data_IF_518777045568
#
_entry.id   IF_518777045568
#
_cell.length_a   1.000
_cell.length_b   1.000
_cell.length_c   1.000
_cell.angle_alpha   90.00
_cell.angle_beta   90.00
_cell.angle_gamma   90.00
#
_symmetry.space_group_name_H-M   'P 1'
#
loop_
_entity.id
_entity.type
_entity.pdbx_description
1 polymer ?
#
# COMPACT_ATOMS: atom_id res chain seq x y z
N UNK A 1 11.98 14.49 -2.32
CA UNK A 1 10.54 14.53 -1.52
C UNK A 1 11.34 13.22 -0.82
N UNK A 2 11.23 13.53 0.38
CA UNK A 2 11.74 11.64 1.25
C UNK A 2 10.46 10.75 1.31
N UNK A 3 10.73 9.24 0.45
CA UNK A 3 10.09 7.98 0.65
C UNK A 3 9.89 7.19 2.26
N UNK A 4 9.15 7.33 2.89
CA UNK A 4 8.67 6.71 4.39
C UNK A 4 9.41 5.34 4.06
N UNK A 5 9.70 4.94 3.36
CA UNK A 5 10.15 3.32 2.75
C UNK A 5 11.26 3.68 1.61
N UNK A 6 12.49 3.86 1.66
CA UNK A 6 13.74 4.24 0.46
C UNK A 6 14.04 2.98 -0.10
N UNK A 7 13.41 1.94 0.53
CA UNK A 7 13.98 0.81 -0.45
C UNK A 7 12.44 0.03 -1.19
N UNK A 8 11.09 0.22 -1.29
CA UNK A 8 10.15 0.05 -1.50
C UNK A 8 9.64 -1.24 -0.79
N UNK A 9 9.99 -1.20 0.31
CA UNK A 9 9.58 -2.61 1.59
C UNK A 9 8.25 -2.62 1.95
N UNK A 10 7.38 -2.76 1.76
CA UNK A 10 5.87 -3.39 2.22
C UNK A 10 5.76 -3.31 3.72
N UNK A 11 6.56 -3.92 4.19
CA UNK A 11 6.67 -4.39 5.58
C UNK A 11 6.74 -3.52 6.44
N UNK A 12 8.60 -2.36 6.35
CA UNK A 12 8.47 -1.55 6.69
C UNK A 12 7.53 -0.17 6.62
N UNK A 13 7.15 -0.08 5.18
CA UNK A 13 5.73 0.90 5.23
C UNK A 13 4.70 0.78 6.33
N UNK A 14 4.21 -0.78 6.19
CA UNK A 14 3.00 -0.78 7.16
C UNK A 14 3.32 -0.47 8.67
N UNK A 15 4.66 -0.64 8.75
CA UNK A 15 4.97 -0.51 10.21
C UNK A 15 4.92 0.77 10.33
N UNK A 16 5.23 1.28 9.94
CA UNK A 16 5.67 2.80 9.64
C UNK A 16 3.92 4.01 10.11
N UNK A 17 3.22 2.91 9.34
CA UNK A 17 1.54 3.37 9.62
C UNK A 17 0.82 2.86 10.67
N UNK A 18 0.98 2.12 10.70
CA UNK A 18 -0.37 0.78 11.37
C UNK A 18 -0.97 1.74 12.30
N UNK A 19 -0.08 2.98 13.55
CA UNK A 19 -0.49 3.20 14.31
C UNK A 19 -0.99 4.56 14.02
N UNK A 20 -1.12 4.98 13.11
CA UNK A 20 -1.72 6.42 12.71
C UNK A 20 -3.32 6.81 12.46
N UNK A 21 -3.90 7.91 12.62
CA UNK A 21 -5.36 7.77 12.03
C UNK A 21 -5.45 7.86 10.81
N UNK A 22 -7.15 7.80 10.02
CA UNK A 22 -7.07 7.33 9.23
C UNK A 22 -6.53 8.59 8.08
N UNK A 23 -6.74 9.55 8.47
CA UNK A 23 -5.94 10.84 7.47
C UNK A 23 -4.87 10.76 6.98
N UNK A 24 -4.20 10.23 8.21
CA UNK A 24 -2.58 10.01 8.16
C UNK A 24 -2.47 9.00 7.06
N UNK A 25 -3.02 7.63 7.64
CA UNK A 25 -2.67 6.51 6.60
C UNK A 25 -3.03 7.06 5.14
N UNK A 26 -3.87 7.34 5.05
CA UNK A 26 -4.25 7.84 3.35
C UNK A 26 -3.49 8.48 3.16
N UNK A 27 -3.40 10.12 3.57
CA UNK A 27 -2.40 10.86 3.17
C UNK A 27 -0.54 10.23 2.84
N UNK A 28 -0.34 9.64 3.54
CA UNK A 28 0.75 8.69 3.63
C UNK A 28 1.14 7.75 2.61
N UNK A 29 0.27 6.86 2.53
CA UNK A 29 0.05 6.32 1.65
C UNK A 29 -0.28 6.38 -0.15
N UNK A 30 -1.02 7.96 -0.24
CA UNK A 30 -1.20 8.18 -1.42
C UNK A 30 0.68 9.01 -1.63
N UNK A 31 1.06 9.76 -0.98
CA UNK A 31 1.95 10.47 -0.84
C UNK A 31 3.32 9.19 -1.15
N UNK A 32 3.85 8.46 -0.64
CA UNK A 32 4.48 6.78 -1.02
C UNK A 32 4.12 6.57 -2.45
N UNK A 33 2.48 6.10 -2.84
CA UNK A 33 2.55 5.59 -3.98
C UNK A 33 3.27 6.76 -5.02
N UNK A 34 2.72 8.16 -5.06
CA UNK A 34 3.47 9.22 -5.92
C UNK A 34 5.00 9.14 -6.11
N UNK A 35 5.47 9.25 -4.98
CA UNK A 35 7.19 8.83 -4.90
C UNK A 35 7.61 7.40 -5.89
N UNK A 36 6.37 6.59 -5.34
CA UNK A 36 7.02 5.25 -6.37
C UNK A 36 6.42 5.37 -7.60
N UNK A 37 5.94 6.25 -7.99
CA UNK A 37 5.38 5.90 -9.72
C UNK A 37 6.60 7.48 -10.40
N UNK A 38 7.71 8.00 -9.41
CA UNK A 38 8.14 9.37 -9.96
C UNK A 38 9.45 8.36 -9.62
N UNK A 39 10.24 7.38 -8.74
CA UNK A 39 10.75 6.13 -8.87
C UNK A 39 10.80 5.05 -10.14
N UNK A 40 9.63 4.79 -10.80
CA UNK A 40 9.52 4.16 -11.69
C UNK A 40 9.73 4.69 -13.01
N UNK A 41 9.50 5.89 -12.97
CA UNK A 41 9.71 6.30 -13.99
C UNK A 41 11.03 7.03 -14.59
N UNK A 42 11.89 7.13 -13.31
CA UNK A 42 13.42 7.77 -13.19
C UNK A 42 14.06 5.99 -13.92
N UNK A 43 13.62 5.10 -12.81
CA UNK A 43 14.15 3.43 -13.26
C UNK A 43 13.96 3.22 -14.58
N UNK A 44 13.30 3.34 -15.05
CA UNK A 44 12.46 2.76 -16.49
C UNK A 44 13.45 3.77 -17.71
N UNK A 45 13.84 5.09 -17.63
CA UNK A 45 14.31 6.13 -18.31
C UNK A 45 15.94 5.82 -18.20
N UNK A 46 16.39 5.26 -16.93
CA UNK A 46 17.77 4.57 -16.66
C UNK A 46 18.05 3.66 -17.04
N UNK A 47 17.29 3.02 -17.74
CA UNK A 47 17.46 1.72 -17.75
C UNK A 47 17.42 0.15 -16.89
N UNK A 48 16.91 0.63 -15.90
CA UNK A 48 17.08 0.04 -14.81
C UNK A 48 17.11 -1.72 -14.79
N UNK A 49 17.80 -2.83 -14.26
CA UNK A 49 17.25 -4.24 -14.06
C UNK A 49 15.63 -4.10 -14.36
N UNK A 50 15.01 -5.20 -15.01
CA UNK A 50 13.48 -5.36 -15.37
C UNK A 50 13.00 -5.67 -13.72
N UNK A 51 13.64 -6.70 -13.40
CA UNK A 51 13.46 -7.20 -11.56
C UNK A 51 13.18 -6.17 -10.41
N UNK A 52 14.20 -4.82 -11.06
CA UNK A 52 14.31 -3.57 -9.85
C UNK A 52 12.91 -3.23 -9.89
N UNK A 53 12.39 -2.77 -11.44
CA UNK A 53 11.01 -2.08 -12.28
C UNK A 53 9.83 -3.32 -11.69
N UNK A 54 9.99 -4.32 -11.71
CA UNK A 54 8.49 -5.00 -11.11
C UNK A 54 8.58 -4.99 -9.74
N UNK A 55 9.25 -4.82 -8.87
CA UNK A 55 9.43 -5.14 -7.83
C UNK A 55 8.89 -3.72 -6.88
N UNK A 56 8.94 -2.56 -7.78
CA UNK A 56 9.13 -1.19 -7.46
C UNK A 56 7.78 -0.73 -8.13
N UNK A 57 6.85 -1.62 -8.68
CA UNK A 57 5.95 -1.75 -9.80
C UNK A 57 4.47 -2.34 -8.58
N UNK A 58 5.08 -3.31 -7.97
CA UNK A 58 4.20 -4.53 -6.99
C UNK A 58 3.90 -3.50 -5.76
N UNK A 59 5.01 -3.21 -5.33
CA UNK A 59 5.18 -2.34 -4.13
C UNK A 59 3.87 -1.08 -4.32
N UNK A 60 4.41 -0.20 -5.57
CA UNK A 60 3.02 0.72 -5.87
C UNK A 60 1.65 0.12 -6.16
N UNK A 61 1.79 -0.94 -6.96
CA UNK A 61 0.39 -1.61 -7.02
C UNK A 61 -0.38 -2.25 -5.28
N UNK A 62 0.32 -2.20 -4.76
CA UNK A 62 -0.17 -3.00 -3.31
C UNK A 62 -0.57 -1.41 -2.60
N UNK A 63 0.11 -0.22 -2.38
CA UNK A 63 -0.28 1.12 -2.24
C UNK A 63 -1.89 1.58 -2.55
N UNK A 64 -1.86 1.56 -3.74
CA UNK A 64 -2.84 1.64 -4.93
C UNK A 64 -4.10 1.18 -4.30
N UNK A 65 -3.71 -0.54 -4.08
CA UNK A 65 -4.87 -1.45 -3.90
C UNK A 65 -5.64 -1.13 -2.62
N UNK A 66 -4.66 -0.53 -1.41
CA UNK A 66 -5.42 -0.50 -0.18
C UNK A 66 -5.65 1.00 -0.17
N UNK A 67 -5.27 2.00 -0.43
CA UNK A 67 -6.06 3.08 -1.05
C UNK A 67 -7.42 2.85 -1.38
N UNK A 68 -7.46 2.32 -2.63
CA UNK A 68 -8.91 1.73 -3.38
C UNK A 68 -9.96 1.53 -2.47
N UNK A 69 -9.30 0.08 -1.40
CA UNK A 69 -10.23 0.10 -0.41
C UNK A 69 -10.53 1.29 0.87
N UNK A 70 -9.65 2.34 1.34
CA UNK A 70 -9.94 3.23 2.01
C UNK A 70 -10.86 4.40 1.64
N UNK A 71 -11.51 4.42 0.04
CA UNK A 71 -11.64 5.63 -0.73
C UNK A 71 -13.21 4.89 -0.93
N UNK A 72 -13.22 3.75 -1.56
CA UNK A 72 -14.62 3.23 -2.33
C UNK A 72 -15.15 2.36 -1.11
N UNK A 73 -14.48 1.76 -0.50
CA UNK A 73 -15.12 0.27 0.70
C UNK A 73 -15.08 -0.56 -0.46
N UNK A 74 -14.48 -1.13 -0.74
CA UNK A 74 -14.35 -2.08 -1.79
C UNK A 74 -12.72 -2.58 -1.98
N UNK A 75 -12.85 -4.27 -2.57
CA UNK A 75 -11.76 -5.12 -2.70
C UNK A 75 -11.23 -4.76 -4.00
N UNK A 76 -10.32 -4.24 -4.12
CA UNK A 76 -9.59 -3.98 -5.57
C UNK A 76 -9.25 -5.69 -6.10
N UNK A 77 -9.16 -5.22 -7.91
CA UNK A 77 -9.24 -6.84 -8.41
C UNK A 77 -7.47 -7.62 -8.18
N UNK A 78 -7.40 -8.67 -7.38
CA UNK A 78 -6.49 -8.70 -7.12
C UNK A 78 -5.93 -10.50 -8.09
N UNK A 79 -5.34 -10.27 -9.08
CA UNK A 79 -4.93 -11.13 -10.08
C UNK A 79 -4.10 -12.09 -9.63
N UNK A 80 -3.30 -11.85 -9.00
CA UNK A 80 -1.91 -12.96 -8.75
C UNK A 80 -1.91 -13.34 -7.04
N UNK A 81 -1.35 -14.77 -6.71
CA UNK A 81 -0.92 -14.72 -5.09
C UNK A 81 -0.53 -13.81 -4.40
N UNK A 82 0.75 -13.05 -5.06
CA UNK A 82 1.63 -12.21 -4.59
C UNK A 82 1.23 -11.16 -4.02
N UNK A 83 -0.02 -10.30 -5.24
CA UNK A 83 -0.67 -9.24 -5.09
C UNK A 83 -1.86 -9.47 -3.91
N UNK A 84 -2.70 -10.78 -3.69
CA UNK A 84 -3.61 -11.57 -2.75
C UNK A 84 -2.75 -10.72 -1.48
N UNK A 85 -1.34 -11.61 -1.09
CA UNK A 85 -0.49 -11.67 0.28
C UNK A 85 0.23 -10.62 0.05
N UNK A 86 0.50 -9.76 -0.42
CA UNK A 86 0.77 -8.14 -0.38
C UNK A 86 -0.47 -6.91 0.15
N UNK A 87 -1.47 -7.32 -0.31
CA UNK A 87 -3.15 -6.90 0.31
C UNK A 87 -3.40 -6.56 1.39
N UNK A 88 -2.97 -8.27 1.72
CA UNK A 88 -3.86 -8.97 3.15
C UNK A 88 -2.22 -8.40 4.26
N UNK A 89 -1.35 -8.11 3.90
CA UNK A 89 -0.81 -7.48 4.79
C UNK A 89 -0.83 -6.11 5.37
N UNK A 90 -1.92 -5.29 4.63
CA UNK A 90 -2.57 -4.02 4.83
C UNK A 90 -3.62 -4.30 6.21
N UNK A 91 -4.12 -5.71 6.33
CA UNK A 91 -5.09 -6.24 7.50
C UNK A 91 -4.79 -5.40 8.28
N UNK A 92 -3.49 -5.59 9.41
CA UNK A 92 -2.96 -4.82 10.65
C UNK A 92 -3.27 -3.45 10.59
N UNK A 93 -3.21 -2.73 9.73
CA UNK A 93 -3.62 -1.05 9.61
C UNK A 93 -5.36 -0.86 9.45
N UNK A 94 -5.98 -1.92 8.50
CA UNK A 94 -7.35 -1.33 8.85
C UNK A 94 -7.80 -2.36 10.25
N UNK A 95 -7.27 -2.98 10.53
CA UNK A 95 -8.00 -3.70 12.16
C UNK A 95 -7.58 -2.65 13.29
N UNK A 96 -6.38 -1.99 13.48
CA UNK A 96 -6.43 -0.41 14.06
C UNK A 96 -7.13 0.69 13.98
N UNK A 97 -7.17 0.78 12.63
CA UNK A 97 -8.76 1.37 12.77
C UNK A 97 -10.02 1.65 13.12
N UNK A 98 -10.43 0.25 12.97
CA UNK A 98 -11.46 -0.17 13.31
C UNK A 98 -11.54 -0.33 14.87
N UNK A 99 -10.01 -0.68 15.51
CA UNK A 99 -10.52 -0.28 16.95
C UNK A 99 -10.68 0.91 17.70
N UNK A 100 -10.31 1.87 16.64
CA UNK A 100 -9.81 3.46 17.18
C UNK A 100 -11.14 3.59 16.56
N UNK A 101 -11.72 2.54 15.93
CA UNK A 101 -13.66 3.72 15.36
C UNK A 101 -13.57 4.38 14.01
N UNK A 102 -12.37 4.49 13.56
CA UNK A 102 -12.04 5.46 12.27
C UNK A 102 -12.37 4.54 11.23
N UNK A 103 -12.73 3.54 11.06
CA UNK A 103 -13.14 2.38 10.03
C UNK A 103 -14.44 1.74 10.08
N UNK A 104 -15.33 1.58 9.34
CA UNK A 104 -16.05 0.50 9.56
C UNK A 104 -16.07 -0.93 10.12
N UNK A 105 -16.60 -1.85 10.78
CA UNK A 105 -15.70 -3.04 11.10
C UNK A 105 -15.57 -4.25 9.60
N UNK A 106 -16.82 -3.62 8.99
CA UNK A 106 -16.94 -4.51 7.35
C UNK A 106 -16.03 -4.76 6.87
N UNK A 107 -15.18 -3.49 6.53
CA UNK A 107 -13.60 -2.83 5.83
C UNK A 107 -12.89 -4.80 5.92
N UNK A 108 -12.99 -5.47 7.62
CA UNK A 108 -12.17 -6.55 7.16
C UNK A 108 -12.31 -7.30 6.60
N UNK A 109 -14.08 -7.75 5.66
CA UNK A 109 -14.20 -8.93 5.57
C UNK A 109 -14.18 -8.70 3.81
N UNK A 110 -13.39 -7.61 3.71
CA UNK A 110 -11.91 -7.32 2.05
C UNK A 110 -11.20 -7.41 2.53
N UNK A 111 -10.49 -8.61 3.39
CA UNK A 111 -9.24 -9.21 3.51
C UNK A 111 -9.70 -10.63 3.39
N UNK A 112 -8.58 -11.52 3.44
CA UNK A 112 -8.16 -13.28 3.36
C UNK A 112 -8.00 -13.38 4.40
N UNK A 113 -9.29 -14.34 5.85
CA UNK A 113 -8.98 -14.93 6.93
C UNK A 113 -7.32 -15.63 7.09
#
# INVERSE_FOLDING_TARGET
MTMISEECNLDSFIDAIKDLTYHEVLTFTLKEGYTTDDLLVHNKRDSAPEEEIERISEYNKALRDFVFLLQVGQRPDLVSEGERENYNKFRRVAVSLVERGELLPAILDYFDD
#
